data_IF_051774216952
#
_entry.id   IF_051774216952
#
_cell.length_a   1.000
_cell.length_b   1.000
_cell.length_c   1.000
_cell.angle_alpha   90.00
_cell.angle_beta   90.00
_cell.angle_gamma   90.00
#
_symmetry.space_group_name_H-M   'P 1'
#
loop_
_entity.id
_entity.type
_entity.pdbx_description
1 polymer ?
#
# COMPACT_ATOMS: atom_id res chain seq x y z
N UNK A 1 -39.10 43.27 -26.07
CA UNK A 1 -38.38 43.03 -25.26
C UNK A 1 -38.48 41.88 -24.07
N UNK A 2 -39.66 41.23 -23.98
CA UNK A 2 -39.68 40.29 -22.79
C UNK A 2 -39.83 38.82 -23.29
N UNK A 3 -39.45 38.46 -24.52
CA UNK A 3 -39.50 37.08 -24.77
C UNK A 3 -37.85 36.72 -24.85
N UNK A 4 -36.90 37.39 -25.36
CA UNK A 4 -35.54 37.37 -25.04
C UNK A 4 -34.99 36.49 -23.25
N UNK A 5 -35.52 37.19 -22.51
CA UNK A 5 -35.29 37.24 -21.18
C UNK A 5 -35.22 35.81 -20.41
N UNK A 6 -36.53 35.38 -21.04
CA UNK A 6 -36.99 33.99 -20.59
C UNK A 6 -36.07 32.51 -20.88
N UNK A 7 -35.06 33.05 -22.34
CA UNK A 7 -34.62 32.10 -23.00
C UNK A 7 -33.16 31.74 -22.19
N UNK A 8 -33.15 33.06 -21.59
CA UNK A 8 -31.66 32.53 -20.82
C UNK A 8 -31.61 32.46 -19.50
N UNK A 9 -32.61 32.42 -19.13
CA UNK A 9 -32.88 31.28 -17.40
C UNK A 9 -33.19 30.18 -17.47
N UNK A 10 -33.90 29.34 -19.33
CA UNK A 10 -33.06 28.20 -19.04
C UNK A 10 -31.93 27.23 -19.20
N UNK A 11 -31.32 28.53 -19.79
CA UNK A 11 -29.69 27.51 -19.99
C UNK A 11 -29.27 28.00 -18.61
N UNK A 12 -29.51 28.25 -17.48
CA UNK A 12 -28.28 27.97 -16.46
C UNK A 12 -28.85 27.15 -15.38
N UNK A 13 -30.07 26.28 -15.49
CA UNK A 13 -30.11 25.49 -15.01
C UNK A 13 -30.09 24.20 -15.22
N UNK A 14 -28.76 23.77 -16.38
CA UNK A 14 -28.35 22.96 -16.63
C UNK A 14 -27.05 22.52 -16.27
N UNK A 15 -26.83 23.34 -15.00
CA UNK A 15 -25.11 23.42 -14.62
C UNK A 15 -24.68 22.51 -13.36
N UNK A 16 -26.21 21.78 -12.90
CA UNK A 16 -25.31 20.81 -11.77
C UNK A 16 -25.71 19.63 -11.82
N UNK A 17 -25.29 18.87 -12.72
CA UNK A 17 -24.74 17.19 -13.28
C UNK A 17 -23.84 17.25 -12.62
N UNK A 18 -23.98 17.06 -11.13
CA UNK A 18 -22.65 16.28 -10.30
C UNK A 18 -22.45 15.15 -10.78
N UNK A 19 -21.25 15.26 -11.13
CA UNK A 19 -20.42 13.95 -11.91
C UNK A 19 -20.33 12.50 -10.65
N UNK A 20 -21.26 11.65 -10.77
CA UNK A 20 -21.42 10.59 -9.60
C UNK A 20 -19.61 10.02 -9.36
N UNK A 21 -19.30 10.27 -8.24
CA UNK A 21 -17.70 9.54 -8.42
C UNK A 21 -17.95 7.92 -8.00
N UNK A 22 -17.31 7.30 -9.28
CA UNK A 22 -17.30 6.06 -9.46
C UNK A 22 -16.33 5.14 -8.68
N UNK A 23 -15.08 6.19 -8.20
CA UNK A 23 -13.99 5.60 -7.23
C UNK A 23 -14.82 4.45 -6.77
N UNK A 24 -15.64 4.75 -5.49
CA UNK A 24 -16.47 4.44 -4.57
C UNK A 24 -16.69 3.03 -4.84
N UNK A 25 -17.18 2.85 -6.29
CA UNK A 25 -17.26 1.13 -5.85
C UNK A 25 -16.31 0.58 -6.43
N UNK A 26 -14.71 1.01 -6.65
CA UNK A 26 -13.75 0.20 -6.43
C UNK A 26 -13.34 -0.35 -5.50
N UNK A 27 -12.78 -1.47 -5.47
CA UNK A 27 -12.28 -2.05 -4.63
C UNK A 27 -10.69 -2.98 -4.38
N UNK A 28 -9.49 -2.21 -4.20
CA UNK A 28 -8.63 -2.66 -4.71
C UNK A 28 -8.25 -4.13 -3.65
N UNK A 29 -8.58 -4.66 -2.96
CA UNK A 29 -8.23 -5.41 -1.48
C UNK A 29 -9.37 -6.76 -2.75
N UNK A 30 -9.63 -6.65 -3.50
CA UNK A 30 -10.20 -7.79 -4.69
C UNK A 30 -9.02 -8.05 -5.22
N UNK A 31 -8.61 -9.65 -5.54
CA UNK A 31 -6.73 -10.38 -5.98
C UNK A 31 -6.13 -9.86 -5.14
N UNK A 32 -6.11 -9.55 -3.42
CA UNK A 32 -4.74 -9.67 -2.66
C UNK A 32 -4.74 -10.61 -1.98
N UNK A 33 -5.32 -11.91 -2.30
CA UNK A 33 -4.82 -13.13 -1.34
C UNK A 33 -4.80 -13.96 -2.42
N UNK A 34 -4.29 -15.04 -1.52
CA UNK A 34 -4.01 -16.39 -2.63
C UNK A 34 -3.53 -16.45 -3.89
N UNK A 35 -2.80 -16.70 -5.01
CA UNK A 35 -2.86 -15.96 -6.47
C UNK A 35 -3.34 -15.31 -7.31
N UNK A 36 -3.78 -14.27 -6.70
CA UNK A 36 -4.79 -13.06 -7.34
C UNK A 36 -3.30 -11.92 -7.67
N UNK A 37 -2.44 -12.04 -6.93
CA UNK A 37 -1.23 -11.48 -7.61
C UNK A 37 -1.56 -10.07 -7.61
N UNK A 38 -2.25 -8.88 -6.70
CA UNK A 38 -2.61 -8.06 -6.76
C UNK A 38 -2.25 -7.01 -5.39
N UNK A 39 -1.99 -5.67 -5.81
CA UNK A 39 -1.45 -5.21 -4.06
C UNK A 39 -2.33 -4.16 -4.12
N UNK A 40 -2.83 -3.80 -2.65
CA UNK A 40 -4.20 -2.60 -2.14
C UNK A 40 -3.53 -1.47 -2.27
N UNK A 41 -2.13 -0.91 -2.67
CA UNK A 41 -1.58 0.37 -2.13
C UNK A 41 -1.55 1.77 -3.21
N UNK A 42 -1.45 2.62 -3.23
CA UNK A 42 -1.58 3.64 -3.97
C UNK A 42 -0.94 3.82 -5.40
N UNK A 43 -1.74 3.89 -6.73
CA UNK A 43 -1.31 3.79 -7.65
C UNK A 43 -2.05 4.99 -8.60
N UNK A 44 -1.41 5.57 -9.70
CA UNK A 44 -2.42 5.97 -10.89
C UNK A 44 -2.16 5.37 -12.25
N UNK A 45 -2.99 5.74 -12.94
CA UNK A 45 -2.82 4.98 -14.52
C UNK A 45 -1.54 5.07 -15.09
N UNK A 46 -0.98 3.80 -15.51
CA UNK A 46 0.28 4.20 -15.81
C UNK A 46 1.59 4.96 -15.46
N UNK A 47 1.45 4.93 -13.73
CA UNK A 47 2.23 5.72 -13.35
C UNK A 47 3.80 4.30 -12.78
N UNK A 48 5.15 4.79 -12.67
CA UNK A 48 6.28 4.51 -11.96
C UNK A 48 5.91 3.63 -11.39
N UNK A 49 5.25 4.63 -10.04
CA UNK A 49 5.13 4.44 -8.78
C UNK A 49 4.08 3.70 -8.36
N UNK A 50 3.87 2.23 -7.39
CA UNK A 50 2.72 1.61 -6.92
C UNK A 50 3.30 1.55 -5.14
N UNK A 51 3.03 2.46 -4.62
CA UNK A 51 3.39 2.72 -2.99
C UNK A 51 2.75 1.87 -2.50
N UNK A 52 2.44 0.67 -1.60
CA UNK A 52 1.81 -0.59 -1.31
C UNK A 52 2.22 -1.14 -0.17
N UNK A 53 2.07 -1.62 0.98
CA UNK A 53 2.23 -2.26 2.01
C UNK A 53 2.47 -3.82 1.04
N UNK A 54 4.37 -4.16 2.31
CA UNK A 54 4.57 -5.37 1.63
C UNK A 54 4.47 -6.08 2.84
N UNK A 55 3.52 -7.54 3.56
CA UNK A 55 3.12 -7.99 4.50
C UNK A 55 4.45 -9.23 4.37
N UNK A 56 5.09 -9.86 3.63
CA UNK A 56 6.47 -10.81 3.40
C UNK A 56 6.55 -11.06 2.12
N UNK A 57 7.88 -11.41 2.15
CA UNK A 57 8.79 -11.74 0.97
C UNK A 57 9.24 -13.36 1.46
N UNK A 58 9.42 -14.11 0.65
CA UNK A 58 10.00 -15.59 0.86
C UNK A 58 10.68 -15.76 -0.14
N UNK A 59 12.01 -15.95 0.35
CA UNK A 59 12.52 -16.89 -1.07
C UNK A 59 12.42 -18.29 -1.74
N UNK A 60 12.75 -17.67 -3.26
CA UNK A 60 12.05 -18.92 -4.27
C UNK A 60 12.74 -20.19 -3.85
N UNK A 61 13.88 -20.25 -3.12
CA UNK A 61 14.75 -21.34 -3.35
C UNK A 61 15.54 -21.43 -1.74
N UNK A 62 15.33 -22.29 -0.54
CA UNK A 62 16.02 -22.35 0.03
C UNK A 62 16.41 -24.01 0.29
N UNK A 63 18.14 -24.30 0.74
CA UNK A 63 18.33 -24.98 0.63
C UNK A 63 18.44 -25.55 -0.75
N UNK A 64 18.51 -25.30 -1.71
CA UNK A 64 18.62 -25.84 -3.01
C UNK A 64 17.00 -26.31 -3.66
N UNK A 65 16.41 -26.07 -2.68
CA UNK A 65 14.58 -26.36 -3.09
C UNK A 65 13.97 -25.29 -3.37
N UNK A 66 13.32 -25.42 -4.37
CA UNK A 66 12.22 -24.55 -4.89
C UNK A 66 10.70 -24.12 -3.34
N UNK A 67 10.76 -23.27 -3.30
CA UNK A 67 9.51 -22.31 -2.44
C UNK A 67 8.36 -21.77 -2.72
N UNK A 68 7.37 -23.11 -3.40
CA UNK A 68 5.76 -23.10 -3.63
C UNK A 68 5.38 -21.58 -3.41
N UNK A 69 5.64 -21.30 -2.10
CA UNK A 69 4.80 -20.09 -1.19
C UNK A 69 5.61 -18.82 -1.83
N UNK A 70 6.76 -18.56 -2.32
CA UNK A 70 7.40 -17.49 -2.84
C UNK A 70 6.18 -17.05 -3.71
N UNK A 71 5.47 -18.31 -4.92
CA UNK A 71 4.78 -17.13 -5.61
C UNK A 71 3.69 -16.82 -5.13
N UNK A 72 2.86 -17.04 -3.90
CA UNK A 72 1.94 -16.01 -3.40
C UNK A 72 2.04 -14.75 -3.16
N UNK A 73 3.42 -14.25 -3.15
CA UNK A 73 3.70 -12.85 -2.60
C UNK A 73 3.96 -12.26 -4.15
N UNK A 74 4.14 -12.05 -5.24
CA UNK A 74 4.50 -11.99 -6.41
C UNK A 74 4.02 -10.62 -6.26
N UNK A 75 3.01 -9.62 -5.87
CA UNK A 75 2.93 -8.53 -5.64
C UNK A 75 3.01 -8.17 -3.92
N UNK A 76 3.74 -8.84 -3.13
CA UNK A 76 4.55 -8.65 -1.97
C UNK A 76 3.63 -8.02 -1.14
N UNK A 77 2.05 -8.33 -0.92
CA UNK A 77 0.56 -8.52 0.39
C UNK A 77 0.21 -9.73 -0.26
N UNK A 78 -0.28 -10.28 1.08
CA UNK A 78 -1.44 -11.46 1.05
C UNK A 78 -2.16 -10.54 2.01
N UNK A 79 -3.66 -10.35 1.51
CA UNK A 79 -4.93 -9.96 3.15
C UNK A 79 -5.06 -10.93 3.80
N UNK A 80 -4.31 -12.51 3.82
CA UNK A 80 -4.79 -13.02 4.92
C UNK A 80 -3.88 -12.67 6.02
N UNK A 81 -2.74 -11.93 5.40
CA UNK A 81 -1.29 -11.45 6.96
C UNK A 81 -1.76 -10.41 7.59
N UNK A 82 -1.55 -10.53 9.33
CA UNK A 82 -1.56 -9.68 9.92
C UNK A 82 -0.50 -9.01 10.40
N UNK A 83 0.78 -9.04 9.54
CA UNK A 83 2.19 -8.04 9.85
C UNK A 83 2.41 -7.06 8.90
N UNK A 84 2.76 -5.87 8.66
CA UNK A 84 3.32 -5.37 7.66
C UNK A 84 4.83 -5.46 7.67
N UNK A 85 5.99 -5.74 6.58
CA UNK A 85 7.16 -5.22 6.57
C UNK A 85 7.52 -4.06 6.36
N UNK A 86 6.95 -3.23 5.42
CA UNK A 86 7.10 -1.31 4.89
C UNK A 86 6.27 -1.58 4.02
N UNK A 87 6.76 -0.28 3.52
CA UNK A 87 5.69 -0.09 2.08
C UNK A 87 6.94 0.49 1.01
N UNK A 88 7.21 -0.45 0.15
CA UNK A 88 7.74 -0.30 -1.27
C UNK A 88 7.13 0.79 -2.26
N UNK A 89 7.64 1.10 -3.24
CA UNK A 89 7.05 1.69 -4.36
C UNK A 89 7.05 1.18 -5.36
N UNK A 90 7.39 0.07 -5.47
CA UNK A 90 7.43 -0.74 -7.14
C UNK A 90 6.66 -1.93 -6.87
N UNK A 91 5.39 -2.57 -8.08
CA UNK A 91 4.88 -3.21 -7.66
C UNK A 91 4.56 -4.42 -8.54
N UNK A 92 4.60 -5.50 -9.28
CA UNK A 92 2.99 -6.03 -10.33
C UNK A 92 2.51 -5.76 -10.01
N UNK A 93 0.88 -6.01 -10.34
CA UNK A 93 -0.22 -6.77 -10.69
C UNK A 93 -1.38 -7.32 -11.42
N UNK A 94 -1.35 -8.50 -11.25
CA UNK A 94 -1.93 -9.79 -12.19
C UNK A 94 -1.29 -10.54 -12.56
N UNK A 95 0.79 -10.32 -12.41
CA UNK A 95 1.38 -11.27 -12.79
C UNK A 95 1.79 -12.85 -11.85
N UNK A 96 2.47 -13.63 -11.79
CA UNK A 96 2.46 -14.55 -10.88
C UNK A 96 4.29 -14.36 -11.30
N UNK A 97 5.33 -13.23 -11.77
CA UNK A 97 6.33 -13.32 -11.28
C UNK A 97 6.68 -12.26 -10.66
N UNK A 98 7.72 -12.62 -9.11
CA UNK A 98 8.02 -12.19 -8.20
C UNK A 98 9.27 -11.05 -9.28
N UNK A 99 9.08 -9.64 -8.34
CA UNK A 99 9.96 -8.63 -8.85
C UNK A 99 9.75 -7.38 -8.26
N UNK A 100 10.67 -6.62 -7.94
CA UNK A 100 10.12 -5.22 -8.07
C UNK A 100 10.23 -4.87 -6.28
N UNK A 101 9.18 -4.42 -6.08
CA UNK A 101 9.43 -4.34 -4.24
C UNK A 101 10.20 -3.32 -3.30
N UNK A 102 10.95 -2.15 -4.62
CA UNK A 102 12.17 -1.35 -4.59
C UNK A 102 11.64 -0.41 -3.49
N UNK A 103 12.60 0.26 -3.06
CA UNK A 103 12.71 0.84 -1.85
C UNK A 103 11.52 0.68 -0.91
N UNK A 104 12.18 0.06 0.10
CA UNK A 104 11.40 0.07 0.88
C UNK A 104 11.15 1.08 2.38
N UNK A 105 10.12 1.52 2.41
CA UNK A 105 10.30 2.46 3.95
C UNK A 105 9.22 2.26 5.32
N UNK A 106 9.77 2.22 6.22
CA UNK A 106 8.91 1.59 7.76
C UNK A 106 8.96 2.90 8.73
N UNK A 107 8.13 3.34 9.01
CA UNK A 107 8.05 4.35 10.03
C UNK A 107 8.16 3.56 11.57
N UNK A 108 9.05 4.04 12.33
CA UNK A 108 9.17 3.05 13.18
C UNK A 108 9.45 3.89 15.10
N UNK A 109 9.09 3.39 16.03
CA UNK A 109 9.14 4.33 17.52
C UNK A 109 9.74 3.49 18.35
N UNK A 110 11.03 3.74 19.28
CA UNK A 110 11.16 2.60 20.16
C UNK A 110 12.55 2.26 19.78
N UNK A 111 12.93 0.91 20.67
CA UNK A 111 14.42 0.32 19.77
C UNK A 111 14.39 0.22 18.42
N UNK A 112 15.69 0.65 17.98
CA UNK A 112 16.12 0.52 16.60
C UNK A 112 16.31 -1.19 16.37
N UNK A 113 15.33 -1.55 15.30
CA UNK A 113 15.53 -2.92 14.34
C UNK A 113 16.38 -2.83 12.93
N UNK A 114 17.21 -3.61 12.50
CA UNK A 114 17.81 -3.17 11.60
C UNK A 114 17.21 -4.34 10.16
N UNK A 115 16.42 -5.15 10.58
CA UNK A 115 16.12 -6.54 9.82
C UNK A 115 14.81 -6.72 10.28
N UNK A 116 13.94 -7.42 9.02
CA UNK A 116 12.28 -6.72 8.59
C UNK A 116 11.79 -7.43 9.66
N UNK A 117 12.49 -9.06 10.46
CA UNK A 117 11.90 -9.94 11.30
C UNK A 117 11.50 -11.22 10.24
N UNK A 118 10.30 -12.04 10.77
CA UNK A 118 9.53 -12.88 10.27
C UNK A 118 7.99 -12.66 10.59
N UNK A 119 6.86 -13.05 9.50
CA UNK A 119 5.77 -13.24 9.57
C UNK A 119 5.34 -13.98 11.44
N UNK A 120 5.96 -14.81 11.51
CA UNK A 120 6.09 -15.90 12.65
C UNK A 120 6.60 -15.16 13.99
N UNK A 121 7.44 -14.05 13.85
CA UNK A 121 8.47 -13.29 15.02
C UNK A 121 8.45 -12.06 14.33
N UNK A 122 7.26 -11.59 14.39
CA UNK A 122 7.29 -9.79 14.34
C UNK A 122 8.04 -8.79 15.45
N UNK A 123 7.89 -9.67 16.02
CA UNK A 123 9.00 -8.98 17.39
C UNK A 123 10.96 -8.90 17.17
N UNK A 124 11.08 -9.98 16.25
CA UNK A 124 12.39 -9.69 16.25
C UNK A 124 12.84 -8.52 15.30
N UNK A 125 12.14 -7.96 14.55
CA UNK A 125 12.40 -7.15 13.40
C UNK A 125 11.98 -5.91 13.27
N UNK A 126 11.98 -4.89 12.43
CA UNK A 126 11.03 -3.70 12.34
C UNK A 126 10.10 -3.97 11.86
N UNK A 127 9.17 -4.92 11.42
CA UNK A 127 7.76 -5.45 10.65
C UNK A 127 6.89 -4.54 11.76
N UNK A 128 5.68 -4.40 11.74
CA UNK A 128 4.35 -4.12 12.44
C UNK A 128 3.54 -4.91 12.18
N UNK A 129 2.87 -5.46 13.33
CA UNK A 129 1.38 -5.68 13.22
C UNK A 129 0.50 -4.76 12.59
N UNK A 130 -0.45 -5.60 11.96
CA UNK A 130 -2.07 -4.02 11.72
C UNK A 130 -3.26 -4.95 11.83
N UNK A 131 -4.08 -4.39 11.67
CA UNK A 131 -5.59 -4.94 11.85
C UNK A 131 -6.29 -4.38 10.82
N UNK A 132 -6.78 -5.67 9.62
CA UNK A 132 -7.74 -4.96 8.46
C UNK A 132 -9.15 -3.98 8.82
N UNK A 133 -9.65 -4.02 9.97
CA UNK A 133 -10.44 -3.04 10.64
C UNK A 133 -10.01 -1.13 10.60
N UNK A 134 -8.34 -1.44 10.57
CA UNK A 134 -7.90 0.17 10.24
C UNK A 134 -7.22 0.21 9.21
N UNK A 135 -7.42 -0.81 8.27
CA UNK A 135 -6.71 -0.73 7.03
C UNK A 135 -8.03 0.18 5.53
N UNK A 136 -7.55 1.11 5.14
CA UNK A 136 -7.97 1.57 4.04
C UNK A 136 -7.73 1.63 2.71
N UNK A 137 -7.93 1.22 1.65
CA UNK A 137 -7.46 1.08 0.51
C UNK A 137 -8.83 1.45 -0.43
N UNK A 138 -8.34 2.15 -1.44
CA UNK A 138 -9.10 2.63 -2.74
C UNK A 138 -8.61 3.46 -3.40
N UNK A 139 -9.04 3.73 -4.90
CA UNK A 139 -7.61 4.47 -5.84
C UNK A 139 -7.37 5.27 -5.63
N UNK A 140 -5.85 5.39 -5.76
CA UNK A 140 -4.70 6.44 -5.49
C UNK A 140 -4.68 6.44 -3.78
N UNK A 141 -5.15 5.77 -2.94
CA UNK A 141 -5.15 5.87 -1.80
C UNK A 141 -5.03 4.90 -0.98
N UNK A 142 -3.92 4.51 -0.23
CA UNK A 142 -3.90 3.83 1.07
C UNK A 142 -3.29 4.25 2.53
N UNK A 143 -4.36 3.51 3.87
CA UNK A 143 -4.03 4.08 4.96
C UNK A 143 -4.06 2.84 5.98
N UNK A 144 -3.51 2.79 7.12
CA UNK A 144 -3.07 1.41 8.09
C UNK A 144 -2.66 2.12 9.41
N UNK A 145 -2.80 1.63 10.56
CA UNK A 145 -2.36 1.90 11.44
C UNK A 145 -1.63 0.40 11.80
N UNK A 146 -0.10 0.57 12.11
CA UNK A 146 1.15 -0.11 12.60
C UNK A 146 0.99 -0.30 13.73
N UNK A 147 0.90 -1.09 14.39
CA UNK A 147 0.28 -1.37 16.03
C UNK A 147 1.22 -1.45 17.03
N UNK A 148 2.36 -2.66 16.58
CA UNK A 148 3.28 -2.30 17.52
C UNK A 148 3.79 -0.75 17.15
N UNK A 149 4.15 -0.04 16.58
CA UNK A 149 4.68 1.33 16.48
C UNK A 149 3.75 2.75 16.76
N UNK A 150 2.15 2.16 17.06
CA UNK A 150 0.86 3.40 17.10
C UNK A 150 0.84 4.41 15.49
N UNK A 151 1.44 3.90 15.03
CA UNK A 151 1.70 5.21 13.68
C UNK A 151 0.58 4.90 12.93
N UNK A 152 -0.09 6.11 12.45
CA UNK A 152 -0.92 6.02 11.20
C UNK A 152 -0.04 6.64 9.87
N UNK A 153 -0.05 5.48 9.19
CA UNK A 153 0.31 5.65 7.52
C UNK A 153 -0.42 5.69 6.89
N UNK A 154 -0.44 6.81 5.93
CA UNK A 154 -1.22 6.79 4.72
C UNK A 154 -0.34 7.71 3.70
N UNK A 155 -0.98 7.01 2.65
CA UNK A 155 0.01 6.84 1.30
C UNK A 155 -0.92 7.42 0.22
N UNK A 156 -0.37 7.80 -0.77
CA UNK A 156 -0.85 8.27 -2.23
C UNK A 156 0.25 8.17 -3.17
N UNK A 157 0.10 8.82 -4.52
CA UNK A 157 1.05 8.67 -5.56
C UNK A 157 0.83 9.98 -6.70
N UNK A 158 1.53 10.20 -7.16
CA UNK A 158 1.82 10.92 -8.77
C UNK A 158 2.31 9.74 -9.67
N UNK A 159 2.24 10.27 -11.38
CA UNK A 159 2.66 9.24 -11.48
C UNK A 159 4.44 8.79 -11.61
N UNK A 160 5.01 9.62 -10.66
CA UNK A 160 6.65 9.82 -10.37
C UNK A 160 7.02 9.63 -8.93
N UNK A 161 6.24 9.97 -7.98
CA UNK A 161 6.23 9.99 -6.64
C UNK A 161 5.23 9.19 -5.77
N UNK A 162 6.12 8.86 -4.88
CA UNK A 162 5.62 8.16 -3.85
C UNK A 162 5.39 9.07 -2.41
N UNK A 163 4.13 9.61 -2.42
CA UNK A 163 4.08 10.80 -1.16
C UNK A 163 3.46 9.39 0.29
N UNK A 164 4.41 9.99 1.27
CA UNK A 164 3.48 8.87 2.50
C UNK A 164 3.77 9.93 3.91
N UNK A 165 2.73 10.03 4.61
CA UNK A 165 2.35 10.90 5.39
C UNK A 165 2.41 9.96 6.72
N UNK A 166 2.92 10.49 7.93
CA UNK A 166 2.75 9.17 9.30
C UNK A 166 2.81 9.98 10.09
N UNK A 167 1.96 10.17 10.87
CA UNK A 167 1.18 10.49 11.81
C UNK A 167 1.91 9.47 13.39
N UNK A 168 2.70 10.05 13.88
CA UNK A 168 3.24 9.38 15.25
C UNK A 168 2.47 9.70 16.57
N UNK A 169 2.29 8.38 17.24
CA UNK A 169 1.98 9.49 18.63
C UNK A 169 2.85 10.05 19.76
N UNK A 170 1.65 11.12 20.28
CA UNK A 170 2.95 12.48 20.84
C UNK A 170 3.93 12.27 21.92
N UNK A 171 3.75 11.15 22.37
CA UNK A 171 4.29 10.92 23.38
C UNK A 171 5.75 9.53 22.87
N UNK A 172 5.61 9.38 21.81
CA UNK A 172 6.35 8.48 21.06
C UNK A 172 7.85 8.98 21.31
N UNK A 173 8.55 8.48 22.26
CA UNK A 173 10.09 8.17 22.38
C UNK A 173 10.59 7.82 20.38
N UNK A 174 11.96 8.92 20.49
CA UNK A 174 12.65 8.21 18.96
C UNK A 174 11.55 7.47 17.98
N UNK A 175 11.22 8.37 17.39
CA UNK A 175 10.46 8.69 16.37
C UNK A 175 11.58 8.28 15.00
N UNK A 176 11.36 7.29 13.93
CA UNK A 176 12.26 6.88 13.22
C UNK A 176 11.78 6.77 11.52
N UNK A 177 12.48 6.44 10.39
CA UNK A 177 12.22 6.51 9.10
C UNK A 177 13.12 5.37 8.94
N UNK A 178 13.05 4.11 8.90
CA UNK A 178 13.88 2.89 8.14
C UNK A 178 13.86 2.68 6.73
N UNK A 179 14.79 3.09 6.13
CA UNK A 179 14.70 3.06 4.76
C UNK A 179 15.78 1.69 4.42
N UNK A 180 14.94 0.56 3.97
CA UNK A 180 15.35 -0.50 3.30
C UNK A 180 15.56 -0.51 1.57
N UNK A 181 16.94 -0.77 1.44
CA UNK A 181 17.39 -0.80 0.28
C UNK A 181 17.66 -1.48 -0.44
N UNK A 182 17.82 -3.29 0.76
CA UNK A 182 18.15 -4.06 0.47
C UNK A 182 16.28 -5.18 0.14
N UNK A 183 15.46 -4.88 0.75
CA UNK A 183 14.07 -5.17 0.49
C UNK A 183 13.98 -5.56 -1.20
N UNK A 184 13.69 -6.31 -1.67
CA UNK A 184 12.50 -6.77 -2.93
C UNK A 184 11.71 -8.24 -2.54
N UNK A 185 11.03 -7.73 -3.37
CA UNK A 185 9.81 -8.82 -3.63
C UNK A 185 10.48 -10.53 -4.08
N UNK A 186 11.08 -10.48 -5.01
CA UNK A 186 12.57 -11.32 -5.61
C UNK A 186 13.58 -11.42 -4.63
N UNK A 187 13.66 -13.08 -3.86
CA UNK A 187 15.06 -13.01 -2.87
C UNK A 187 15.31 -14.53 -3.40
N UNK A 188 16.25 -14.70 -4.26
CA UNK A 188 16.96 -15.35 -5.15
C UNK A 188 17.73 -16.42 -3.49
#
# INVERSE_FOLDING_TARGET
MKKTILLFSALLTFGSLSAQDKTAWVNPIIGTNGMGHTFPGACVPFGLVQLSPDTDTIPHNVDGKYQPRAYEYCAGYQHKDSSIVGFSHTHFSGTGHSDLGDILIMPATGELKLNPGTATDPDGGYRSRFSHDTEVSRPGYYEVMLADYGVKAQLTTTKRVGVHKYTFPKDAGNQRIILDMVHGIYNY
#
